data_IF_302894850790
#
_entry.id   IF_302894850790
#
_cell.length_a   1.000
_cell.length_b   1.000
_cell.length_c   1.000
_cell.angle_alpha   90.00
_cell.angle_beta   90.00
_cell.angle_gamma   90.00
#
_symmetry.space_group_name_H-M   'P 1'
#
loop_
_entity.id
_entity.type
_entity.pdbx_description
1 polymer ?
#
# COMPACT_ATOMS: atom_id res chain seq x y z
N UNK A 1 -4.79 -51.18 -21.02
CA UNK A 1 -5.87 -49.70 -21.28
C UNK A 1 -4.54 -48.58 -20.27
N UNK A 2 -3.71 -47.82 -21.13
CA UNK A 2 -3.42 -46.81 -20.25
C UNK A 2 -3.59 -45.44 -20.59
N UNK A 3 -4.28 -44.83 -19.74
CA UNK A 3 -4.73 -43.63 -19.76
C UNK A 3 -3.71 -42.63 -20.57
N UNK A 4 -4.23 -41.70 -20.99
CA UNK A 4 -3.17 -41.04 -21.78
C UNK A 4 -3.03 -39.77 -20.74
N UNK A 5 -2.15 -39.24 -20.53
CA UNK A 5 -1.90 -37.88 -19.59
C UNK A 5 -1.76 -36.68 -20.45
N UNK A 6 -1.43 -36.61 -21.45
CA UNK A 6 -0.94 -36.15 -22.42
C UNK A 6 -1.92 -34.46 -22.49
N UNK A 7 -3.12 -34.33 -21.85
CA UNK A 7 -3.85 -32.68 -22.47
C UNK A 7 -3.07 -32.25 -20.89
N UNK A 8 -2.55 -32.66 -20.09
CA UNK A 8 -2.31 -31.37 -18.68
C UNK A 8 -0.95 -31.10 -18.49
N UNK A 9 -0.07 -31.93 -19.33
CA UNK A 9 1.48 -31.47 -19.61
C UNK A 9 1.04 -30.32 -20.33
N UNK A 10 0.64 -30.30 -21.44
CA UNK A 10 0.21 -29.14 -22.39
C UNK A 10 -0.20 -27.49 -21.38
N UNK A 11 -1.17 -27.76 -20.54
CA UNK A 11 -1.53 -26.56 -19.79
C UNK A 11 -0.77 -26.30 -19.02
N UNK A 12 0.23 -27.04 -18.23
CA UNK A 12 1.41 -26.71 -17.32
C UNK A 12 2.57 -26.36 -18.19
N UNK A 13 2.65 -26.66 -18.95
CA UNK A 13 3.73 -26.10 -20.14
C UNK A 13 3.45 -24.80 -20.66
N UNK A 14 1.81 -24.41 -21.36
CA UNK A 14 2.07 -23.21 -21.63
C UNK A 14 1.69 -22.37 -20.02
N UNK A 15 1.24 -22.74 -18.78
CA UNK A 15 1.15 -21.89 -18.14
C UNK A 15 2.69 -21.72 -17.10
N UNK A 16 3.54 -22.65 -17.51
CA UNK A 16 4.90 -22.08 -17.09
C UNK A 16 5.82 -21.28 -18.17
N UNK A 17 5.45 -21.62 -19.35
CA UNK A 17 5.74 -20.69 -20.52
C UNK A 17 5.37 -18.92 -20.11
N UNK A 18 3.60 -18.70 -20.42
CA UNK A 18 3.73 -17.44 -19.31
C UNK A 18 4.35 -16.98 -18.43
N UNK A 19 4.22 -17.83 -17.48
CA UNK A 19 4.96 -17.57 -16.04
C UNK A 19 6.52 -16.81 -16.40
N UNK A 20 7.52 -17.63 -17.51
CA UNK A 20 9.01 -17.47 -17.50
C UNK A 20 8.46 -16.38 -18.76
N UNK A 21 7.55 -16.09 -19.24
CA UNK A 21 7.60 -14.98 -20.32
C UNK A 21 6.82 -13.59 -19.77
N UNK A 22 6.07 -13.86 -18.75
CA UNK A 22 6.33 -12.53 -17.75
C UNK A 22 6.63 -12.04 -17.15
N UNK A 23 7.93 -13.09 -16.24
CA UNK A 23 8.63 -12.89 -15.58
C UNK A 23 9.73 -12.18 -16.73
N UNK A 24 10.69 -12.62 -17.91
CA UNK A 24 10.83 -11.95 -18.78
C UNK A 24 10.86 -10.93 -19.25
N UNK A 25 9.80 -10.68 -19.49
CA UNK A 25 9.20 -9.05 -20.14
C UNK A 25 9.46 -7.94 -18.59
N UNK A 26 9.48 -8.36 -17.45
CA UNK A 26 9.55 -7.44 -15.81
C UNK A 26 10.70 -7.39 -15.76
N UNK A 27 12.05 -8.54 -16.40
CA UNK A 27 13.46 -8.37 -16.16
C UNK A 27 13.41 -7.06 -17.65
N UNK A 28 13.27 -7.45 -18.20
CA UNK A 28 14.03 -6.48 -19.71
C UNK A 28 13.70 -5.05 -19.37
N UNK A 29 12.11 -5.00 -18.78
CA UNK A 29 11.89 -3.41 -18.27
C UNK A 29 12.79 -3.16 -16.98
N UNK A 30 12.85 -3.97 -15.75
CA UNK A 30 13.94 -3.84 -15.41
C UNK A 30 15.38 -3.38 -15.55
N UNK A 31 15.85 -3.98 -16.41
CA UNK A 31 17.07 -4.06 -17.38
C UNK A 31 17.54 -2.74 -18.01
N UNK A 32 15.96 -2.21 -18.69
CA UNK A 32 16.19 -0.70 -19.26
C UNK A 32 16.25 0.24 -18.38
N UNK A 33 16.43 0.24 -17.12
CA UNK A 33 16.53 0.95 -15.97
C UNK A 33 17.97 1.32 -15.56
N UNK A 34 18.99 0.55 -15.37
CA UNK A 34 20.47 0.38 -15.09
C UNK A 34 20.89 -1.33 -15.42
N UNK A 35 22.05 -1.21 -15.26
CA UNK A 35 22.77 -2.48 -15.70
C UNK A 35 22.52 -3.58 -15.50
N UNK A 36 22.17 -4.47 -16.40
CA UNK A 36 21.47 -5.98 -16.57
C UNK A 36 21.84 -7.10 -15.25
N UNK A 37 21.56 -6.64 -14.00
CA UNK A 37 22.06 -7.18 -13.11
C UNK A 37 20.28 -7.52 -12.46
N UNK A 38 20.18 -9.24 -11.88
CA UNK A 38 19.00 -9.73 -11.75
C UNK A 38 17.93 -8.71 -10.32
N UNK A 39 16.90 -7.81 -10.61
CA UNK A 39 16.16 -7.44 -9.60
C UNK A 39 16.37 -8.91 -8.42
N UNK A 40 16.86 -8.60 -6.85
CA UNK A 40 16.63 -8.92 -5.80
C UNK A 40 15.77 -8.51 -4.67
N UNK A 41 14.68 -9.32 -4.41
CA UNK A 41 13.55 -9.03 -3.21
C UNK A 41 14.54 -9.24 -1.87
N UNK A 42 15.77 -8.09 -2.03
CA UNK A 42 16.90 -8.55 -0.43
C UNK A 42 16.64 -6.42 0.21
N UNK A 43 15.76 -6.06 -0.29
CA UNK A 43 15.89 -4.87 0.84
C UNK A 43 15.94 -5.09 1.99
N UNK A 44 16.56 -4.13 3.09
CA UNK A 44 16.52 -4.26 4.37
C UNK A 44 16.06 -3.10 4.71
N UNK A 45 15.22 -2.74 5.72
CA UNK A 45 14.48 -1.75 6.26
C UNK A 45 14.44 -1.76 7.78
N UNK A 46 14.33 -0.67 8.57
CA UNK A 46 14.35 -1.00 9.80
C UNK A 46 13.07 -0.09 10.55
N UNK A 47 12.65 -0.62 11.55
CA UNK A 47 11.28 0.20 12.00
C UNK A 47 11.13 1.08 13.46
N UNK A 48 10.22 2.08 13.82
CA UNK A 48 10.04 2.70 14.57
C UNK A 48 8.80 2.64 15.09
N UNK A 49 8.49 2.27 16.55
CA UNK A 49 6.93 2.37 16.71
C UNK A 49 6.81 3.66 17.22
N UNK A 50 5.66 4.05 16.29
CA UNK A 50 4.83 5.39 16.96
C UNK A 50 3.90 5.43 17.57
N UNK A 51 3.55 4.85 17.96
CA UNK A 51 2.11 3.91 18.68
C UNK A 51 1.78 2.86 18.65
N UNK A 52 1.71 2.41 20.14
CA UNK A 52 1.27 0.84 20.38
C UNK A 52 0.01 0.52 20.66
N UNK A 53 -1.23 1.63 20.67
CA UNK A 53 -2.18 1.38 20.99
C UNK A 53 -3.23 2.91 19.98
N UNK A 54 -3.69 3.10 18.46
CA UNK A 54 -3.39 2.05 17.83
C UNK A 54 -2.13 2.02 17.19
N UNK A 55 -1.76 0.80 16.74
CA UNK A 55 -0.53 0.22 16.28
C UNK A 55 -0.34 1.28 15.10
N UNK A 56 1.10 1.89 15.21
CA UNK A 56 1.47 3.12 14.01
C UNK A 56 2.87 2.39 13.77
N UNK A 57 3.54 2.61 12.72
CA UNK A 57 5.63 2.16 12.66
C UNK A 57 5.58 2.69 11.74
N UNK A 58 6.62 3.30 11.46
CA UNK A 58 7.42 4.39 10.65
C UNK A 58 8.50 3.04 10.08
N UNK A 59 8.51 3.35 8.79
CA UNK A 59 9.58 2.56 8.33
C UNK A 59 10.74 2.87 7.49
N UNK A 60 12.16 2.88 7.73
CA UNK A 60 12.96 3.32 7.03
C UNK A 60 13.48 2.52 6.63
N UNK A 61 13.55 2.79 4.76
CA UNK A 61 14.30 2.76 4.32
C UNK A 61 13.77 1.36 3.48
N UNK A 62 11.94 1.62 3.40
CA UNK A 62 11.17 0.32 2.80
C UNK A 62 11.52 -0.04 1.38
N UNK A 63 11.93 0.88 0.82
CA UNK A 63 12.10 1.00 -0.77
C UNK A 63 13.07 1.34 -0.89
N UNK A 64 14.15 0.62 -1.62
CA UNK A 64 15.06 1.16 -2.23
C UNK A 64 15.31 2.19 -3.88
N UNK A 65 15.93 2.80 -4.01
CA UNK A 65 16.15 3.57 -5.54
C UNK A 65 15.62 3.00 -6.97
N UNK A 66 16.07 1.47 -6.95
CA UNK A 66 15.50 0.74 -8.00
C UNK A 66 14.35 0.34 -8.00
N UNK A 67 13.85 -0.24 -7.05
CA UNK A 67 12.61 -0.27 -6.57
C UNK A 67 11.39 0.94 -6.99
N UNK A 68 11.83 1.71 -6.44
CA UNK A 68 10.90 3.17 -6.66
C UNK A 68 11.38 3.80 -8.24
N UNK A 69 12.39 3.80 -9.10
CA UNK A 69 12.41 3.94 -10.50
C UNK A 69 11.48 3.29 -10.84
N UNK A 70 11.53 1.93 -10.94
CA UNK A 70 10.50 0.79 -11.67
C UNK A 70 9.44 0.79 -11.37
N UNK A 71 8.62 1.24 -10.24
CA UNK A 71 7.60 1.57 -9.93
C UNK A 71 6.74 2.55 -10.84
N UNK A 72 7.50 3.77 -10.49
CA UNK A 72 7.29 5.41 -11.18
C UNK A 72 7.63 5.00 -12.95
N UNK A 73 7.89 4.26 -13.42
CA UNK A 73 8.12 4.22 -14.64
C UNK A 73 7.20 3.07 -14.95
N UNK A 74 6.95 1.98 -14.10
CA UNK A 74 5.43 1.10 -14.22
C UNK A 74 4.21 2.25 -14.59
N UNK A 75 3.99 2.87 -13.24
CA UNK A 75 2.65 4.14 -13.42
C UNK A 75 2.62 5.01 -14.40
N UNK A 76 3.47 5.45 -15.13
CA UNK A 76 3.67 6.87 -15.40
C UNK A 76 2.24 7.25 -17.01
N UNK A 77 1.95 6.33 -17.13
CA UNK A 77 1.08 5.79 -18.15
C UNK A 77 -0.68 5.71 -17.87
N UNK A 78 -0.87 5.37 -16.67
CA UNK A 78 -1.82 4.47 -16.25
C UNK A 78 -2.81 5.58 -15.21
N UNK A 79 -2.27 6.88 -14.71
CA UNK A 79 -2.99 7.38 -13.83
C UNK A 79 -4.22 7.91 -14.10
N UNK A 80 -5.07 8.58 -13.34
CA UNK A 80 -6.28 9.12 -13.23
C UNK A 80 -6.98 9.20 -12.14
N UNK A 81 -7.59 10.53 -12.49
CA UNK A 81 -8.48 11.05 -11.14
C UNK A 81 -8.90 9.60 -10.13
N UNK A 82 -8.75 10.07 -9.10
CA UNK A 82 -8.94 9.16 -7.65
C UNK A 82 -10.18 9.21 -7.36
N UNK A 83 -10.43 8.05 -7.06
CA UNK A 83 -11.85 7.78 -6.49
C UNK A 83 -11.99 7.47 -4.74
N UNK A 84 -13.07 8.35 -4.41
CA UNK A 84 -13.61 7.84 -3.29
C UNK A 84 -14.71 7.37 -3.15
N UNK A 85 -14.98 6.30 -1.43
CA UNK A 85 -15.89 5.56 -0.87
C UNK A 85 -17.06 6.63 -1.10
N UNK A 86 -18.43 6.70 -1.32
CA UNK A 86 -19.70 7.38 -1.07
C UNK A 86 -20.60 6.50 -0.38
N UNK A 87 -21.57 6.87 0.44
CA UNK A 87 -22.51 5.70 0.41
C UNK A 87 -23.34 5.04 -0.98
N UNK A 88 -23.55 6.02 -2.07
CA UNK A 88 -23.92 5.55 -3.43
C UNK A 88 -22.95 4.74 -4.29
N UNK A 89 -22.02 4.16 -3.41
CA UNK A 89 -20.97 3.75 -4.17
C UNK A 89 -19.12 4.76 -4.48
N UNK A 90 -18.50 4.47 -5.50
CA UNK A 90 -17.25 4.66 -5.74
C UNK A 90 -17.21 5.87 -6.61
N UNK A 91 -17.04 7.24 -6.24
CA UNK A 91 -16.90 8.13 -6.90
C UNK A 91 -15.56 9.41 -7.12
N UNK A 92 -15.84 9.72 -8.04
CA UNK A 92 -14.32 11.15 -7.99
C UNK A 92 -15.00 12.44 -7.56
N UNK A 93 -14.70 12.78 -6.64
CA UNK A 93 -15.36 13.96 -5.71
C UNK A 93 -13.75 14.80 -5.23
N UNK A 94 -12.95 15.71 -6.60
CA UNK A 94 -12.35 16.44 -6.32
C UNK A 94 -12.18 17.21 -4.98
N UNK A 95 -13.23 17.76 -4.43
CA UNK A 95 -13.42 18.46 -2.97
C UNK A 95 -13.27 17.81 -1.99
N UNK A 96 -12.96 16.45 -2.24
CA UNK A 96 -12.68 15.28 -0.99
C UNK A 96 -11.19 14.80 -0.82
N UNK A 97 -10.61 14.26 -2.26
CA UNK A 97 -9.89 14.04 -2.83
C UNK A 97 -9.31 14.34 -4.48
N UNK A 98 -8.32 15.20 -4.50
CA UNK A 98 -7.96 15.86 -5.57
C UNK A 98 -6.59 15.20 -6.25
N UNK A 99 -6.46 13.92 -5.59
CA UNK A 99 -5.05 13.35 -6.70
C UNK A 99 -5.45 12.51 -7.96
N UNK A 100 -4.24 11.70 -8.31
CA UNK A 100 -4.32 11.24 -9.54
C UNK A 100 -4.05 9.68 -8.42
N UNK A 101 -4.91 8.29 -9.09
CA UNK A 101 -3.87 7.04 -8.50
C UNK A 101 -3.80 6.33 -9.88
N UNK A 102 -3.09 5.38 -9.59
CA UNK A 102 -2.82 4.70 -10.49
C UNK A 102 -2.90 2.80 -9.92
N UNK A 103 -3.74 1.84 -10.33
CA UNK A 103 -3.30 0.38 -9.67
C UNK A 103 -2.27 -0.27 -10.74
N UNK A 104 -1.11 -1.22 -9.91
CA UNK A 104 -0.53 -1.48 -10.57
C UNK A 104 -0.68 -3.31 -10.96
N UNK A 105 -0.17 -3.74 -11.63
CA UNK A 105 -0.29 -4.80 -11.93
C UNK A 105 -0.48 -6.29 -11.02
N UNK A 106 -0.91 -7.05 -11.14
CA UNK A 106 -1.13 -7.88 -10.81
C UNK A 106 -0.30 -9.29 -11.43
N UNK A 107 0.61 -10.25 -10.58
CA UNK A 107 1.77 -10.82 -11.06
C UNK A 107 3.37 -10.25 -11.17
N UNK A 108 3.31 -8.69 -11.41
CA UNK A 108 4.68 -8.43 -11.51
C UNK A 108 5.80 -8.49 -9.88
N UNK A 109 7.11 -8.83 -11.02
CA UNK A 109 7.88 -9.03 -9.76
C UNK A 109 8.30 -8.56 -8.13
N UNK A 110 8.57 -7.10 -8.84
CA UNK A 110 8.53 -5.84 -8.12
C UNK A 110 7.15 -5.64 -6.54
N UNK A 111 6.16 -5.77 -7.50
CA UNK A 111 4.93 -5.83 -6.45
C UNK A 111 4.79 -6.52 -5.66
N UNK A 112 4.99 -7.96 -6.19
CA UNK A 112 5.01 -9.41 -5.45
C UNK A 112 6.19 -9.41 -4.33
N UNK A 113 7.09 -8.74 -4.71
CA UNK A 113 8.11 -8.44 -3.46
C UNK A 113 7.94 -7.56 -2.36
N UNK A 114 7.14 -6.51 -2.78
CA UNK A 114 6.35 -5.30 -1.65
C UNK A 114 5.11 -6.34 -1.06
N UNK A 115 4.70 -7.22 -1.54
CA UNK A 115 3.61 -8.01 -0.91
C UNK A 115 4.46 -8.75 -0.02
N UNK A 116 5.53 -9.23 -0.44
CA UNK A 116 6.15 -10.38 0.48
C UNK A 116 6.26 -9.48 1.83
N UNK A 117 7.40 -8.64 1.50
CA UNK A 117 7.53 -7.14 2.44
C UNK A 117 6.16 -7.17 3.74
N UNK A 118 5.05 -6.95 2.91
CA UNK A 118 3.96 -6.55 3.92
C UNK A 118 3.92 -7.86 4.36
N UNK A 119 3.66 -8.67 4.37
CA UNK A 119 2.89 -10.53 4.39
C UNK A 119 4.10 -10.74 5.95
N UNK A 120 5.48 -10.32 5.10
CA UNK A 120 6.59 -10.54 6.36
C UNK A 120 6.48 -9.50 7.83
N UNK A 121 5.75 -8.31 7.69
CA UNK A 121 5.57 -6.97 8.94
C UNK A 121 4.33 -7.66 9.61
N UNK A 122 3.68 -7.85 8.94
CA UNK A 122 2.52 -8.44 9.32
C UNK A 122 2.65 -9.91 9.99
N UNK A 123 3.64 -10.66 10.13
CA UNK A 123 4.03 -12.11 10.62
C UNK A 123 2.67 -12.62 10.90
N UNK A 124 2.02 -13.12 12.10
CA UNK A 124 1.14 -13.75 12.84
C UNK A 124 -0.06 -13.36 12.68
N UNK A 125 -0.34 -12.11 12.23
CA UNK A 125 -1.55 -11.38 12.82
C UNK A 125 -2.29 -11.79 10.86
N UNK A 126 -3.72 -12.92 11.46
CA UNK A 126 -4.69 -12.85 10.17
C UNK A 126 -4.94 -11.97 9.03
N UNK A 127 -4.05 -12.69 7.92
CA UNK A 127 -3.98 -11.79 6.59
C UNK A 127 -3.52 -12.52 5.55
N UNK A 128 -4.61 -13.19 4.50
CA UNK A 128 -5.04 -13.80 3.39
C UNK A 128 -4.40 -13.56 2.31
N UNK A 129 -4.63 -11.79 2.15
CA UNK A 129 -4.36 -11.21 0.78
C UNK A 129 -3.95 -10.12 1.23
N UNK A 130 -3.35 -9.38 -0.15
CA UNK A 130 -3.15 -7.74 0.18
C UNK A 130 -3.07 -7.21 -1.12
N UNK A 131 -4.44 -6.42 -1.43
CA UNK A 131 -5.04 -5.87 -2.53
C UNK A 131 -3.56 -5.28 -3.14
N UNK A 132 -4.19 -5.16 -4.57
CA UNK A 132 -3.15 -4.79 -5.80
C UNK A 132 -3.02 -3.58 -5.49
N UNK A 133 -0.95 -3.44 -5.74
CA UNK A 133 -0.63 -1.68 -5.23
C UNK A 133 -1.22 -0.65 -5.91
N UNK A 134 -1.61 0.26 -5.35
CA UNK A 134 -2.13 1.66 -5.60
C UNK A 134 -1.12 2.55 -5.37
N UNK A 135 -0.98 3.64 -6.96
CA UNK A 135 0.36 4.14 -7.00
C UNK A 135 -0.83 5.86 -6.65
N UNK A 136 -0.53 7.09 -5.89
CA UNK A 136 -1.24 8.15 -5.58
C UNK A 136 -0.07 9.37 -6.03
N UNK A 137 -0.73 10.14 -6.58
CA UNK A 137 -0.02 11.53 -7.28
C UNK A 137 -1.26 12.57 -6.93
N UNK A 138 0.03 13.79 -6.06
CA UNK A 138 -0.47 15.13 -6.04
C UNK A 138 0.31 15.83 -6.20
N UNK A 139 -0.35 16.78 -6.96
CA UNK A 139 0.46 17.59 -7.86
C UNK A 139 0.07 19.01 -6.74
N UNK A 140 1.14 20.47 -7.06
CA UNK A 140 1.30 21.47 -6.37
C UNK A 140 0.46 22.47 -7.13
N UNK A 141 -0.30 23.11 -6.28
CA UNK A 141 -1.91 23.97 -5.85
C UNK A 141 -2.84 23.44 -5.03
N UNK A 142 -2.43 22.59 -3.63
CA UNK A 142 -3.07 22.26 -2.88
C UNK A 142 -3.98 20.85 -2.94
N UNK A 143 -3.31 20.09 -3.59
CA UNK A 143 -3.54 18.26 -3.73
C UNK A 143 -3.69 17.94 -2.47
N UNK A 144 -4.98 17.07 -2.03
CA UNK A 144 -5.27 16.45 -0.90
C UNK A 144 -6.05 15.50 -0.83
N UNK A 145 -5.78 14.85 0.36
CA UNK A 145 -7.11 14.19 0.57
C UNK A 145 -7.20 14.11 2.25
N UNK A 146 -9.02 14.81 2.33
CA UNK A 146 -9.65 14.95 3.70
C UNK A 146 -9.49 13.86 4.37
N UNK A 147 -9.96 14.14 6.06
CA UNK A 147 -9.75 12.73 6.67
C UNK A 147 -10.82 11.85 6.08
N UNK A 148 -9.90 10.44 6.21
CA UNK A 148 -10.82 9.32 6.01
C UNK A 148 -10.01 8.21 6.71
N UNK A 149 -11.07 6.63 6.98
CA UNK A 149 -10.67 5.57 6.73
C UNK A 149 -10.18 4.39 6.03
N UNK A 150 -9.65 3.70 6.29
CA UNK A 150 -9.37 2.45 5.20
C UNK A 150 -9.83 1.82 5.56
N UNK A 151 -9.70 1.34 6.28
CA UNK A 151 -11.22 -0.20 7.03
C UNK A 151 -12.54 -0.04 5.87
N UNK A 152 -12.89 0.87 6.18
CA UNK A 152 -14.21 1.02 5.38
C UNK A 152 -15.26 0.99 6.41
N UNK A 153 -16.64 1.33 5.91
CA UNK A 153 -18.17 1.02 6.77
C UNK A 153 -18.40 -0.15 6.08
N UNK A 154 -18.61 -0.42 4.80
CA UNK A 154 -19.15 -1.03 4.14
C UNK A 154 -17.93 -2.50 3.84
N UNK A 155 -18.21 -3.54 4.23
CA UNK A 155 -17.40 -4.47 3.84
C UNK A 155 -17.00 -5.03 2.53
N UNK A 156 -15.92 -5.44 1.67
CA UNK A 156 -15.59 -5.51 0.71
C UNK A 156 -15.95 -7.13 0.54
N UNK A 157 -16.79 -7.53 -0.57
CA UNK A 157 -17.29 -8.45 -1.01
C UNK A 157 -16.15 -9.37 -2.07
N UNK A 158 -15.42 -10.48 -1.54
CA UNK A 158 -14.70 -11.09 -2.61
C UNK A 158 -15.06 -12.14 -2.73
N UNK A 159 -14.83 -12.48 -4.60
CA UNK A 159 -15.73 -13.89 -4.55
C UNK A 159 -13.88 -15.16 -4.40
N UNK A 160 -13.78 -15.71 -3.21
CA UNK A 160 -12.97 -16.56 -3.29
C UNK A 160 -12.86 -17.74 -4.40
N UNK A 161 -11.83 -17.67 -5.20
CA UNK A 161 -11.65 -18.34 -6.38
C UNK A 161 -11.62 -19.81 -5.99
N UNK A 162 -11.46 -20.72 -5.01
CA UNK A 162 -11.11 -22.21 -5.11
C UNK A 162 -12.70 -22.81 -4.74
N UNK A 163 -13.60 -21.57 -3.67
CA UNK A 163 -14.99 -22.62 -3.20
C UNK A 163 -15.89 -21.51 -4.03
N UNK A 164 -15.73 -20.43 -4.48
CA UNK A 164 -16.93 -19.71 -5.88
C UNK A 164 -17.87 -18.94 -4.49
N UNK A 165 -17.15 -19.20 -2.95
CA UNK A 165 -17.89 -18.78 -1.94
C UNK A 165 -17.71 -16.84 -1.76
N UNK A 166 -18.59 -16.13 -1.71
CA UNK A 166 -18.39 -14.62 -1.46
C UNK A 166 -18.23 -14.48 0.23
N UNK A 167 -16.99 -13.87 0.36
CA UNK A 167 -16.50 -13.00 1.21
C UNK A 167 -16.29 -11.69 2.26
N UNK A 168 -16.77 -11.87 3.02
CA UNK A 168 -16.82 -9.86 3.53
C UNK A 168 -15.57 -10.06 4.27
N UNK A 169 -15.07 -8.83 3.77
CA UNK A 169 -13.76 -8.45 4.39
C UNK A 169 -13.38 -6.76 4.56
N UNK A 170 -12.84 -6.83 5.33
CA UNK A 170 -11.97 -5.08 5.57
C UNK A 170 -10.70 -5.17 5.45
N UNK A 171 -10.16 -3.83 4.99
CA UNK A 171 -8.48 -3.63 5.65
C UNK A 171 -7.97 -3.57 6.60
N UNK A 172 -7.32 -5.11 6.46
CA UNK A 172 -6.71 -5.03 7.97
C UNK A 172 -5.45 -3.63 8.41
N UNK A 173 -4.74 -3.64 7.77
CA UNK A 173 -3.29 -3.09 7.79
C UNK A 173 -3.10 -1.86 6.51
N UNK A 174 -2.57 -0.89 6.39
CA UNK A 174 -1.86 -0.18 5.34
C UNK A 174 -0.70 0.25 5.39
N UNK A 175 0.20 -0.41 4.62
CA UNK A 175 1.65 0.89 4.38
C UNK A 175 1.21 1.68 3.24
N UNK A 176 1.64 3.15 3.63
CA UNK A 176 2.17 4.08 2.88
C UNK A 176 3.02 4.58 2.50
N UNK A 177 3.99 4.32 1.68
CA UNK A 177 5.24 4.62 1.54
C UNK A 177 5.49 5.82 -0.15
N UNK A 178 6.45 6.42 0.82
CA UNK A 178 6.45 7.44 -0.15
C UNK A 178 7.64 7.69 -1.36
N UNK A 179 7.16 7.74 -3.18
CA UNK A 179 8.26 6.94 -4.07
C UNK A 179 9.06 8.52 -4.37
N UNK A 180 8.13 9.69 -4.64
CA UNK A 180 8.37 11.12 -4.58
C UNK A 180 8.21 11.77 -3.49
N UNK A 181 8.92 12.58 -2.83
CA UNK A 181 9.01 13.70 -2.08
C UNK A 181 9.42 15.33 -2.40
N UNK A 182 9.64 15.70 -3.78
CA UNK A 182 10.35 16.92 -4.00
C UNK A 182 8.98 18.03 -4.22
N UNK A 183 8.35 17.89 -2.70
CA UNK A 183 7.62 18.57 -2.15
C UNK A 183 7.63 19.46 -1.39
N UNK A 184 6.58 20.70 -0.62
CA UNK A 184 7.00 20.87 0.58
C UNK A 184 5.06 20.77 0.99
N UNK A 185 4.97 20.37 1.79
CA UNK A 185 3.78 19.70 2.61
C UNK A 185 3.72 18.62 2.40
N UNK A 186 2.65 17.54 2.35
CA UNK A 186 2.06 16.38 1.82
C UNK A 186 1.86 15.64 2.88
N UNK A 187 2.55 16.06 4.40
CA UNK A 187 2.24 15.42 5.39
C UNK A 187 1.24 14.11 5.46
N UNK A 188 1.33 12.75 6.10
CA UNK A 188 0.01 12.12 6.00
C UNK A 188 0.10 12.27 8.10
N UNK A 189 -1.02 12.59 7.92
CA UNK A 189 -1.66 13.36 9.20
C UNK A 189 -2.61 12.46 9.98
N UNK A 190 -2.68 12.13 11.17
CA UNK A 190 -3.19 11.47 12.04
C UNK A 190 -3.64 12.07 13.32
N UNK A 191 -4.66 12.86 13.34
CA UNK A 191 -5.36 13.76 14.54
C UNK A 191 -5.05 12.83 15.79
N UNK A 192 -5.86 11.83 15.60
CA UNK A 192 -6.00 11.37 17.03
C UNK A 192 -5.25 10.26 17.75
N UNK A 193 -3.80 9.72 16.48
CA UNK A 193 -2.57 9.27 16.68
C UNK A 193 -1.57 10.20 18.04
N UNK A 194 -1.95 9.91 19.34
CA UNK A 194 -1.33 10.47 20.66
C UNK A 194 -0.18 9.55 21.21
N UNK A 195 1.24 10.10 20.44
CA UNK A 195 2.67 9.07 21.21
C UNK A 195 4.04 9.47 20.93
N UNK A 196 3.74 10.56 19.35
CA UNK A 196 4.83 11.69 19.17
C UNK A 196 5.07 12.55 20.43
N UNK A 197 6.43 12.57 20.73
CA UNK A 197 6.75 13.97 22.09
C UNK A 197 7.46 15.06 21.05
N UNK A 198 7.17 15.67 21.71
CA UNK A 198 7.53 17.43 21.18
C UNK A 198 9.26 17.49 20.76
N UNK A 199 10.12 16.44 21.00
CA UNK A 199 11.32 16.07 20.75
C UNK A 199 11.21 14.98 19.81
N UNK A 200 10.44 14.90 19.12
CA UNK A 200 10.42 13.29 17.75
C UNK A 200 11.28 14.55 16.40
N UNK A 201 12.13 13.03 16.14
CA UNK A 201 12.92 13.49 15.04
C UNK A 201 12.94 15.15 14.53
N UNK A 202 11.61 15.59 14.17
CA UNK A 202 11.13 16.64 13.71
C UNK A 202 11.38 16.48 11.59
N UNK A 203 12.51 15.63 10.99
CA UNK A 203 12.78 15.25 9.79
C UNK A 203 11.81 14.16 9.38
N UNK A 204 11.95 13.22 10.10
CA UNK A 204 10.63 12.04 9.73
C UNK A 204 9.10 12.07 10.38
N UNK A 205 9.17 12.27 11.26
CA UNK A 205 7.85 12.41 12.27
C UNK A 205 7.85 13.54 13.01
N UNK A 206 6.18 14.15 13.29
CA UNK A 206 6.50 15.46 14.57
C UNK A 206 5.13 15.30 15.11
N UNK A 207 5.09 16.41 16.26
CA UNK A 207 3.58 16.17 16.47
C UNK A 207 2.56 17.65 15.84
N UNK A 208 1.79 17.66 15.42
CA UNK A 208 1.00 18.33 14.63
C UNK A 208 0.96 19.66 15.98
N UNK A 209 1.05 20.95 15.61
CA UNK A 209 0.56 22.48 15.95
C UNK A 209 -1.09 22.09 16.93
N UNK A 210 -0.51 22.85 17.88
CA UNK A 210 -1.58 23.04 19.02
C UNK A 210 -2.15 21.46 19.51
N UNK A 211 -0.92 20.83 20.04
CA UNK A 211 -1.51 19.53 20.71
C UNK A 211 -2.23 18.49 20.73
N UNK A 212 -1.80 18.14 19.11
CA UNK A 212 -2.53 16.77 18.93
C UNK A 212 -2.23 16.34 17.52
N UNK A 213 -1.82 14.94 17.47
CA UNK A 213 -1.57 14.24 16.64
C UNK A 213 -0.73 14.03 15.95
N UNK A 214 0.04 12.76 15.09
CA UNK A 214 1.09 12.76 14.71
C UNK A 214 1.15 13.05 12.50
N UNK A 215 2.39 13.87 12.91
CA UNK A 215 2.84 14.12 11.42
C UNK A 215 3.83 13.14 10.76
N UNK A 216 3.33 12.07 9.99
CA UNK A 216 4.57 11.43 9.10
C UNK A 216 4.91 12.62 7.75
N UNK A 217 6.08 12.66 7.73
CA UNK A 217 6.47 13.50 6.26
C UNK A 217 7.07 13.07 5.47
N UNK A 218 6.58 13.50 3.98
CA UNK A 218 7.20 12.72 2.65
C UNK A 218 8.77 12.63 2.91
N UNK A 219 9.20 11.43 2.83
CA UNK A 219 10.50 11.19 2.30
C UNK A 219 10.93 9.49 1.83
N UNK A 220 11.44 10.01 0.62
CA UNK A 220 11.47 9.22 -0.70
C UNK A 220 11.73 7.37 -0.02
N UNK A 221 11.67 6.65 0.13
CA UNK A 221 11.93 5.23 0.44
C UNK A 221 11.00 4.74 1.20
N UNK A 222 11.16 5.67 2.56
CA UNK A 222 10.27 5.38 3.61
C UNK A 222 8.82 5.40 3.41
N UNK A 223 7.93 5.03 4.79
CA UNK A 223 6.75 4.48 5.27
C UNK A 223 6.33 4.33 6.08
N UNK A 224 4.74 4.69 6.18
CA UNK A 224 4.19 4.30 7.93
C UNK A 224 3.18 3.01 7.41
N UNK A 225 3.53 2.56 8.36
CA UNK A 225 2.22 1.06 8.55
C UNK A 225 1.59 1.43 9.78
N UNK A 226 0.11 0.86 9.50
CA UNK A 226 -1.24 1.44 10.36
C UNK A 226 -1.89 0.51 10.59
N UNK A 227 -2.43 -0.02 11.68
CA UNK A 227 -3.27 -0.97 11.66
C UNK A 227 -4.77 -0.53 11.90
N UNK A 228 -5.72 -0.94 10.94
CA UNK A 228 -6.93 -0.41 10.52
C UNK A 228 -7.87 -1.20 11.12
N UNK A 229 -7.99 -2.40 12.21
CA UNK A 229 -8.64 -2.90 13.01
C UNK A 229 -8.82 -2.88 14.19
N UNK A 230 -9.83 -3.01 15.36
CA UNK A 230 -10.05 -3.86 16.49
C UNK A 230 -9.78 -5.00 17.02
N UNK A 231 -9.12 -6.03 17.72
CA UNK A 231 -9.08 -7.10 17.71
C UNK A 231 -10.45 -8.06 17.71
N UNK A 232 -11.47 -7.00 17.71
CA UNK A 232 -12.93 -7.52 17.65
C UNK A 232 -13.19 -7.77 15.81
N UNK A 233 -12.65 -7.02 14.86
CA UNK A 233 -12.82 -7.08 13.79
C UNK A 233 -13.36 -6.13 13.16
N UNK A 234 -13.58 -5.40 14.26
CA UNK A 234 -14.33 -3.73 13.86
C UNK A 234 -13.32 -2.81 13.14
N UNK A 235 -13.62 -1.58 12.37
CA UNK A 235 -12.74 -0.32 12.24
C UNK A 235 -12.36 0.42 13.09
N UNK A 236 -11.38 0.49 13.71
CA UNK A 236 -10.88 2.00 14.74
C UNK A 236 -10.58 3.00 13.68
N UNK A 237 -11.43 4.36 14.41
CA UNK A 237 -11.68 5.17 13.58
C UNK A 237 -11.01 6.07 14.56
N UNK A 238 -9.88 5.61 14.85
CA UNK A 238 -8.73 6.22 15.57
C UNK A 238 -7.15 6.75 15.06
N UNK A 239 -7.25 5.61 13.82
CA UNK A 239 -6.43 5.74 12.56
C UNK A 239 -7.22 6.78 11.28
N UNK A 240 -8.25 7.56 11.80
CA UNK A 240 -8.74 8.47 10.87
C UNK A 240 -7.65 9.38 10.17
N UNK A 241 -7.27 9.21 9.35
CA UNK A 241 -6.14 10.02 8.59
C UNK A 241 -6.28 11.47 7.49
N UNK A 242 -5.23 12.08 7.15
CA UNK A 242 -5.59 12.81 6.00
C UNK A 242 -4.10 12.70 5.17
N UNK A 243 -4.16 13.29 3.56
CA UNK A 243 -2.63 13.54 3.06
C UNK A 243 -3.31 15.03 2.94
N UNK A 244 -2.27 16.00 3.71
CA UNK A 244 -2.35 17.31 4.02
C UNK A 244 -1.98 18.08 2.27
N UNK A 245 -2.36 19.52 2.91
CA UNK A 245 -2.20 19.78 1.16
C UNK A 245 -0.52 19.89 0.45
N UNK A 246 -0.16 19.82 -0.47
CA UNK A 246 0.95 19.85 -1.06
C UNK A 246 1.37 21.49 -1.28
N UNK A 247 1.77 22.42 -0.87
CA UNK A 247 2.11 23.74 -1.07
C UNK A 247 2.89 24.24 -2.69
N UNK A 248 3.95 23.20 -2.74
CA UNK A 248 5.17 23.10 -4.51
C UNK A 248 5.43 21.78 -4.06
N UNK A 249 5.97 21.83 -5.33
CA UNK A 249 6.65 20.16 -5.91
C UNK A 249 5.42 19.30 -6.15
N UNK A 250 5.95 17.81 -6.24
CA UNK A 250 5.21 16.49 -6.54
C UNK A 250 5.55 15.88 -5.33
N UNK A 251 4.61 14.85 -4.73
CA UNK A 251 4.13 13.88 -3.86
C UNK A 251 3.64 12.67 -4.76
N UNK A 252 4.53 11.62 -4.68
CA UNK A 252 3.64 10.40 -5.32
C UNK A 252 4.09 9.17 -4.10
N UNK A 253 2.84 8.83 -3.79
CA UNK A 253 3.03 7.30 -3.00
C UNK A 253 2.81 5.91 -3.28
N UNK A 254 2.59 5.31 -2.45
CA UNK A 254 2.29 4.13 -2.70
C UNK A 254 1.42 3.43 -1.27
N UNK A 255 0.41 3.05 -1.74
CA UNK A 255 -0.93 2.35 -0.70
C UNK A 255 -0.51 1.01 -1.22
N UNK A 256 -0.45 -0.06 0.17
CA UNK A 256 -0.28 -1.29 0.11
C UNK A 256 -1.58 -1.32 1.54
N UNK A 257 -2.26 -2.52 0.73
CA UNK A 257 -3.57 -2.93 1.92
C UNK A 257 -3.66 -4.13 1.88
N UNK A 258 -3.49 -4.96 3.55
CA UNK A 258 -3.75 -5.93 3.33
C UNK A 258 -5.69 -6.03 4.00
N UNK A 259 -5.72 -7.12 3.88
CA UNK A 259 -6.92 -7.85 3.95
C UNK A 259 -7.01 -9.06 5.20
N UNK A 260 -8.19 -8.70 5.91
CA UNK A 260 -8.82 -9.42 6.83
C UNK A 260 -10.23 -9.96 6.38
N UNK A 261 -10.64 -11.18 6.23
CA UNK A 261 -11.51 -12.24 6.20
C UNK A 261 -12.82 -12.42 7.14
N UNK A 262 -13.90 -11.85 7.62
CA UNK A 262 -14.80 -12.27 8.69
C UNK A 262 -15.19 -13.85 9.12
N UNK A 263 -14.59 -14.55 7.48
CA UNK A 263 -14.28 -16.12 8.26
C UNK A 263 -13.80 -16.95 8.40
N UNK A 264 -12.47 -15.66 8.79
CA UNK A 264 -11.06 -15.97 9.23
C UNK A 264 -11.15 -15.81 11.04
N UNK A 265 -10.48 -16.72 11.57
CA UNK A 265 -10.06 -16.21 12.63
C UNK A 265 -9.36 -15.07 13.11
N UNK A 266 -9.62 -13.94 14.00
CA UNK A 266 -8.73 -13.17 14.74
C UNK A 266 -7.69 -13.76 15.09
N UNK A 267 -6.38 -13.65 14.37
CA UNK A 267 -5.23 -14.24 14.86
C UNK A 267 -3.87 -13.04 15.35
N UNK A 268 -3.49 -12.75 16.64
CA UNK A 268 -2.64 -11.64 16.74
C UNK A 268 -3.02 -10.97 17.29
N UNK A 269 -4.38 -10.45 17.33
CA UNK A 269 -4.98 -9.33 18.77
C UNK A 269 -4.75 -9.26 19.72
#
# INVERSE_FOLDING_TARGET
>A
MFKDYTPYVGLLLVLMSAYLYNRQEGWQRISQLGPGIPFKCDQNYTVEILSIDPLAIYLNNFLNDAEIRYLLALGENIYKPSEVASHSGIIVNTTVRSSESAFLLEDDAVCNCLISRMKSLLGNVQHEHVESLQMVKYAAGGDRYRLHTDWSVAAKNNTDEASGKLRQSRRLGTIFVYLEDSCAGGETYFPLLTGVSDDADGEKFAVAKQGGGLLVRPKRGNGVFWNNIHSNGTGDDRVVHAGLPIKSGVKIGLNMWSTYYFDSPVVGG
#
